data_IF_469114140963
#
_entry.id   IF_469114140963
#
_cell.length_a   1.000
_cell.length_b   1.000
_cell.length_c   1.000
_cell.angle_alpha   90.00
_cell.angle_beta   90.00
_cell.angle_gamma   90.00
#
_symmetry.space_group_name_H-M   'P 1'
#
loop_
_entity.id
_entity.type
_entity.pdbx_description
1 polymer ?
#
# COMPACT_ATOMS: atom_id res chain seq x y z
N UNK A 1 10.21 8.27 2.29
CA UNK A 1 9.09 7.78 3.30
C UNK A 1 8.18 7.73 2.17
N UNK A 2 7.50 6.85 1.74
CA UNK A 2 6.38 6.25 0.71
C UNK A 2 5.50 6.09 1.25
N UNK A 3 4.04 6.54 0.36
CA UNK A 3 2.43 5.59 0.85
C UNK A 3 2.31 4.48 0.36
N UNK A 4 1.45 3.90 0.98
CA UNK A 4 1.22 2.37 0.14
C UNK A 4 -0.56 2.40 0.67
N UNK A 5 -1.21 2.32 -0.09
CA UNK A 5 -2.62 2.10 0.23
C UNK A 5 -3.75 0.71 -0.68
N UNK A 6 -5.07 -0.14 -0.11
CA UNK A 6 -5.83 -1.02 -0.41
C UNK A 6 -5.37 -1.93 0.69
N UNK A 7 -4.58 -2.53 1.85
CA UNK A 7 -4.12 -2.95 2.04
C UNK A 7 -3.12 -4.34 1.72
N UNK A 8 -3.37 -5.71 1.78
CA UNK A 8 -2.72 -6.78 1.64
C UNK A 8 -2.95 -7.68 2.21
N UNK A 9 -3.17 -9.12 1.62
CA UNK A 9 -3.54 -10.19 2.25
C UNK A 9 -3.02 -10.90 3.71
N UNK A 10 -1.65 -9.83 4.50
CA UNK A 10 -1.50 -10.34 5.05
C UNK A 10 -1.75 -8.99 6.51
N UNK A 11 -2.69 -8.07 5.93
CA UNK A 11 -3.52 -7.02 7.30
C UNK A 11 -4.48 -7.23 7.77
N UNK A 12 -4.48 -6.71 8.38
CA UNK A 12 -5.47 -6.74 10.03
C UNK A 12 -6.31 -5.39 9.32
N UNK A 13 -8.12 -5.75 9.85
CA UNK A 13 -9.08 -5.06 9.08
C UNK A 13 -8.73 -3.23 9.69
N UNK A 14 -8.27 -3.04 9.98
CA UNK A 14 -7.81 -1.47 10.35
C UNK A 14 -7.06 -1.03 9.41
N UNK A 15 -5.91 -2.30 8.49
CA UNK A 15 -5.44 -1.45 7.75
C UNK A 15 -5.76 -2.06 6.46
N UNK A 16 -6.82 -1.93 6.25
CA UNK A 16 -7.86 -2.12 4.83
C UNK A 16 -8.51 -1.19 4.82
N UNK A 17 -9.15 0.09 5.55
CA UNK A 17 -10.06 1.03 5.95
C UNK A 17 -9.21 1.81 4.10
N UNK A 18 -10.27 2.31 3.45
CA UNK A 18 -9.77 3.23 2.40
C UNK A 18 -9.36 4.68 3.07
N UNK A 19 -9.07 4.64 4.16
CA UNK A 19 -8.42 6.29 4.78
C UNK A 19 -6.78 5.34 5.24
N UNK A 20 -6.52 4.36 5.36
CA UNK A 20 -5.31 3.79 5.51
C UNK A 20 -4.36 4.10 5.07
N UNK A 21 -3.13 4.88 5.61
CA UNK A 21 -2.08 5.42 4.82
C UNK A 21 -0.82 4.84 5.52
N UNK A 22 -0.26 3.78 4.61
CA UNK A 22 0.41 2.78 5.14
C UNK A 22 2.02 3.04 4.78
N UNK A 23 3.01 3.58 5.66
CA UNK A 23 4.17 4.72 5.48
C UNK A 23 5.22 3.52 5.73
N UNK A 24 6.20 3.74 4.44
CA UNK A 24 7.63 2.44 3.95
C UNK A 24 8.28 3.32 3.80
N UNK A 25 9.67 3.07 4.10
CA UNK A 25 10.91 3.16 3.39
C UNK A 25 10.97 2.50 1.30
N UNK A 26 11.46 3.01 0.93
CA UNK A 26 11.02 3.22 -0.38
C UNK A 26 12.08 1.84 -1.09
N UNK A 27 13.11 1.46 -0.22
CA UNK A 27 14.24 0.20 -0.53
C UNK A 27 13.32 -1.05 0.03
N UNK A 28 12.28 -1.30 1.03
CA UNK A 28 11.69 -2.24 1.25
C UNK A 28 10.53 -3.07 -0.41
N UNK A 29 11.57 -3.95 -0.09
CA UNK A 29 10.36 -5.12 -1.14
C UNK A 29 10.38 -6.26 -0.16
N UNK A 30 8.81 -6.34 -0.34
CA UNK A 30 8.66 -7.37 -0.06
C UNK A 30 7.40 -8.15 -0.49
N UNK A 31 7.15 -9.00 -0.61
CA UNK A 31 5.69 -9.92 -1.29
C UNK A 31 4.28 -9.47 -1.21
N UNK A 32 4.27 -8.62 0.12
CA UNK A 32 2.74 -7.54 0.62
C UNK A 32 2.38 -6.66 -0.46
N UNK A 33 3.49 -5.89 -0.91
CA UNK A 33 3.30 -4.55 -1.78
C UNK A 33 3.21 -4.66 -3.61
N UNK A 34 2.68 -4.38 -4.06
CA UNK A 34 2.46 -3.92 -5.56
C UNK A 34 2.21 -2.33 -5.55
N UNK A 35 1.61 -2.09 -7.25
CA UNK A 35 1.67 -0.72 -7.55
C UNK A 35 0.43 -1.03 -8.72
N UNK A 36 -0.36 -0.10 -8.83
CA UNK A 36 -1.24 0.19 -9.80
C UNK A 36 -1.01 1.10 -10.82
N UNK A 37 -1.28 1.28 -11.59
CA UNK A 37 -0.90 2.16 -13.02
C UNK A 37 -2.21 3.19 -12.93
N UNK A 38 -1.58 4.03 -13.26
CA UNK A 38 -2.79 5.03 -13.53
C UNK A 38 -2.29 5.65 -15.09
N UNK A 39 -3.66 6.01 -15.89
CA UNK A 39 -3.06 6.87 -17.04
C UNK A 39 -3.69 8.42 -16.66
N UNK A 40 -3.15 9.58 -17.55
CA UNK A 40 -3.80 10.29 -17.63
C UNK A 40 -5.10 10.87 -18.73
N UNK A 41 -5.93 11.58 -18.38
CA UNK A 41 -7.72 11.31 -19.13
C UNK A 41 -7.27 11.92 -20.38
#
# INVERSE_FOLDING_TARGET
MRVLRGGSWNNNNNNSRSSNRNRNNGNNRNNNRGFRLARDL
#
